data_IF_172883390024
#
_entry.id   IF_172883390024
#
_cell.length_a   1.000
_cell.length_b   1.000
_cell.length_c   1.000
_cell.angle_alpha   90.00
_cell.angle_beta   90.00
_cell.angle_gamma   90.00
#
_symmetry.space_group_name_H-M   'P 1'
#
loop_
_entity.id
_entity.type
_entity.pdbx_description
1 polymer ?
#
# COMPACT_ATOMS: atom_id res chain seq x y z
N UNK A 1 0.22 -11.74 5.17
CA UNK A 1 1.74 -12.41 4.80
C UNK A 1 2.46 -11.40 5.30
N UNK A 2 3.44 -11.63 6.42
CA UNK A 2 4.21 -10.62 6.93
C UNK A 2 5.84 -11.07 6.04
N UNK A 3 5.96 -9.53 4.66
CA UNK A 3 7.25 -9.54 4.29
C UNK A 3 8.39 -9.96 5.41
N UNK A 4 8.98 -10.88 5.93
CA UNK A 4 10.06 -11.06 6.78
C UNK A 4 11.30 -10.21 6.10
N UNK A 5 11.36 -8.99 6.47
CA UNK A 5 12.65 -8.42 6.10
C UNK A 5 13.98 -8.56 6.12
N UNK A 6 14.34 -9.45 4.90
CA UNK A 6 15.19 -10.09 4.73
C UNK A 6 16.65 -9.08 5.54
N UNK A 7 16.95 -9.61 7.07
CA UNK A 7 18.07 -9.70 7.85
C UNK A 7 19.73 -9.78 6.59
N UNK A 8 19.61 -8.46 6.39
CA UNK A 8 21.00 -7.87 5.92
C UNK A 8 22.15 -8.69 6.86
N UNK A 9 22.86 -10.04 5.96
CA UNK A 9 24.05 -10.27 6.69
C UNK A 9 25.33 -9.28 6.52
N UNK A 10 26.08 -9.21 7.68
CA UNK A 10 27.63 -8.52 7.61
C UNK A 10 28.37 -9.14 8.37
N UNK A 11 29.75 -9.14 8.02
CA UNK A 11 30.75 -9.21 8.57
C UNK A 11 30.95 -11.17 9.18
N UNK A 12 31.10 -11.46 9.74
CA UNK A 12 31.33 -12.76 10.21
C UNK A 12 30.03 -13.75 10.00
N UNK A 13 28.81 -12.85 9.61
CA UNK A 13 27.15 -13.11 9.47
C UNK A 13 27.16 -14.07 7.61
N UNK A 14 28.35 -13.75 7.18
CA UNK A 14 28.49 -13.74 5.65
C UNK A 14 29.18 -15.56 5.43
N UNK A 15 28.21 -16.06 5.18
CA UNK A 15 28.81 -17.93 5.02
C UNK A 15 29.56 -18.40 3.96
N UNK A 16 29.56 -17.72 2.61
CA UNK A 16 29.99 -18.13 1.27
C UNK A 16 31.07 -18.34 1.51
N UNK A 17 32.01 -18.79 1.02
CA UNK A 17 33.01 -18.80 0.82
C UNK A 17 33.69 -18.16 -0.42
N UNK A 18 33.20 -17.92 -1.08
CA UNK A 18 33.86 -17.23 -1.74
C UNK A 18 32.11 -15.97 -2.41
N UNK A 19 33.53 -14.33 -2.41
CA UNK A 19 32.28 -13.60 -2.78
C UNK A 19 32.24 -12.29 -3.62
N UNK A 20 31.94 -11.89 -4.19
CA UNK A 20 32.02 -10.75 -5.02
C UNK A 20 32.13 -9.42 -4.72
N UNK A 21 33.41 -8.70 -4.47
CA UNK A 21 33.72 -7.39 -3.44
C UNK A 21 33.53 -6.46 -4.22
N UNK A 22 32.58 -5.26 -3.71
CA UNK A 22 32.93 -4.01 -4.15
C UNK A 22 33.03 -3.12 -2.78
N UNK A 23 34.45 -2.51 -3.45
CA UNK A 23 35.18 -1.72 -2.77
C UNK A 23 34.63 -0.16 -2.24
N UNK A 24 35.01 0.01 -0.79
CA UNK A 24 34.21 1.74 -0.49
C UNK A 24 34.25 2.46 -1.50
N UNK A 25 34.88 2.50 -2.23
CA UNK A 25 34.87 3.45 -3.18
C UNK A 25 33.73 3.62 -4.38
N UNK A 26 33.12 2.34 -4.17
CA UNK A 26 32.22 1.83 -4.95
C UNK A 26 32.44 1.06 -6.61
N UNK A 27 34.21 1.04 -6.51
CA UNK A 27 34.56 0.34 -7.64
C UNK A 27 34.95 -1.13 -7.17
N UNK A 28 34.51 -1.81 -8.47
CA UNK A 28 34.95 -3.71 -8.13
C UNK A 28 36.26 -4.14 -8.24
N UNK A 29 36.40 -4.84 -7.22
CA UNK A 29 37.42 -5.25 -6.65
C UNK A 29 37.71 -6.86 -7.31
N UNK A 30 36.99 -7.51 -7.48
CA UNK A 30 36.98 -9.07 -7.76
C UNK A 30 36.49 -9.76 -7.07
N UNK A 31 36.63 -11.25 -7.30
CA UNK A 31 36.20 -12.65 -6.28
C UNK A 31 37.11 -13.02 -5.36
N UNK A 32 36.89 -12.81 -4.52
CA UNK A 32 37.73 -12.80 -3.14
C UNK A 32 37.09 -13.77 -2.43
N UNK A 33 38.15 -14.59 -1.77
CA UNK A 33 37.48 -15.51 -0.51
C UNK A 33 36.90 -14.62 0.63
N UNK A 34 36.25 -15.23 1.76
CA UNK A 34 35.62 -14.54 2.49
C UNK A 34 36.31 -14.13 3.46
N UNK A 35 37.64 -14.28 3.70
CA UNK A 35 38.46 -13.92 4.44
C UNK A 35 39.39 -12.63 3.88
N UNK A 36 39.81 -13.15 2.92
CA UNK A 36 40.55 -11.69 2.31
C UNK A 36 39.40 -10.65 2.30
N UNK A 37 37.97 -10.71 1.88
CA UNK A 37 37.07 -9.86 1.70
C UNK A 37 37.24 -8.81 3.16
N UNK A 38 37.11 -9.83 4.44
CA UNK A 38 37.08 -9.32 5.65
C UNK A 38 38.20 -8.57 6.26
N UNK A 39 39.20 -8.97 5.59
CA UNK A 39 40.47 -8.14 5.82
C UNK A 39 40.61 -6.82 5.06
N UNK A 40 40.54 -6.99 4.08
CA UNK A 40 40.03 -5.53 3.10
C UNK A 40 39.36 -4.97 4.01
N UNK A 41 37.78 -5.33 4.26
CA UNK A 41 36.86 -4.37 5.28
C UNK A 41 37.52 -3.89 7.03
N UNK A 42 38.13 -4.87 6.90
CA UNK A 42 38.61 -4.32 8.46
C UNK A 42 40.11 -3.37 8.01
N UNK A 43 40.53 -3.38 6.83
CA UNK A 43 41.83 -2.36 6.55
C UNK A 43 41.10 -1.21 6.70
N UNK A 44 40.07 -1.10 5.92
CA UNK A 44 39.32 0.28 5.73
C UNK A 44 38.44 0.74 6.98
N UNK A 45 38.43 -0.07 8.12
CA UNK A 45 37.40 0.44 9.25
C UNK A 45 35.97 0.43 8.80
N UNK A 46 36.11 -0.37 7.79
CA UNK A 46 34.59 -0.87 7.60
C UNK A 46 33.93 -2.25 7.83
N UNK A 47 32.92 -1.89 7.67
CA UNK A 47 32.17 -3.48 7.26
C UNK A 47 31.70 -3.91 6.00
N UNK A 48 31.95 -5.05 6.03
CA UNK A 48 31.49 -5.77 4.88
C UNK A 48 29.87 -6.23 5.02
N UNK A 49 29.30 -5.90 3.91
CA UNK A 49 27.86 -5.68 4.02
C UNK A 49 26.99 -6.63 2.77
N UNK A 50 26.86 -8.20 3.21
CA UNK A 50 26.13 -8.41 1.69
C UNK A 50 24.61 -7.91 1.11
N UNK A 51 25.41 -7.06 -0.06
CA UNK A 51 23.85 -6.50 -0.60
C UNK A 51 23.20 -7.30 -1.80
N UNK A 52 23.74 -8.63 -2.15
CA UNK A 52 23.03 -9.16 -3.04
C UNK A 52 23.43 -11.10 -2.60
N UNK A 53 22.10 -11.31 -1.62
CA UNK A 53 22.79 -12.63 -1.26
C UNK A 53 22.24 -13.89 -2.42
N UNK A 54 21.42 -13.91 -3.17
CA UNK A 54 21.09 -15.06 -4.58
C UNK A 54 21.82 -14.97 -5.37
N UNK A 55 23.04 -13.78 -5.28
CA UNK A 55 24.00 -13.49 -6.70
C UNK A 55 24.63 -14.80 -6.49
N UNK A 56 26.03 -15.67 -7.57
CA UNK A 56 26.68 -16.95 -7.29
C UNK A 56 28.13 -16.11 -8.14
N UNK A 57 28.74 -16.06 -7.86
CA UNK A 57 28.80 -16.00 -6.50
C UNK A 57 28.11 -14.95 -5.49
N UNK A 58 27.90 -14.73 -3.80
CA UNK A 58 27.51 -13.64 -3.52
C UNK A 58 27.78 -11.74 -3.55
N UNK A 59 27.57 -11.04 -3.66
CA UNK A 59 27.89 -9.89 -3.69
C UNK A 59 27.88 -9.16 -2.34
N UNK A 60 29.01 -8.75 -1.74
CA UNK A 60 29.28 -7.93 -0.89
C UNK A 60 30.16 -6.56 -1.05
N UNK A 61 30.09 -5.37 -0.31
CA UNK A 61 30.30 -4.11 0.01
C UNK A 61 30.98 -3.26 0.94
N UNK A 62 32.27 -2.88 0.69
CA UNK A 62 32.52 -2.81 2.42
C UNK A 62 31.93 -0.91 2.06
N UNK A 63 31.19 -1.27 3.07
CA UNK A 63 30.53 0.41 3.74
C UNK A 63 30.50 -0.20 5.46
N UNK A 64 30.18 1.67 5.76
CA UNK A 64 29.38 1.94 6.78
C UNK A 64 27.99 1.39 7.02
N UNK A 65 27.49 0.19 7.94
CA UNK A 65 26.63 -0.69 8.07
C UNK A 65 25.17 0.31 8.84
N UNK A 66 25.69 1.35 9.62
CA UNK A 66 24.72 2.02 10.15
C UNK A 66 24.26 3.14 9.31
N UNK A 67 25.34 3.71 8.28
CA UNK A 67 24.71 4.63 7.17
C UNK A 67 23.79 3.67 6.13
N UNK A 68 24.19 2.83 6.05
CA UNK A 68 23.91 2.21 5.22
C UNK A 68 22.07 1.87 5.08
N UNK A 69 22.02 1.27 6.56
CA UNK A 69 20.38 0.89 7.56
C UNK A 69 19.75 2.10 7.22
N UNK A 70 20.07 3.25 7.55
CA UNK A 70 19.54 4.33 7.66
C UNK A 70 19.26 5.02 6.71
N UNK A 71 19.90 4.78 5.52
CA UNK A 71 19.71 5.29 3.86
C UNK A 71 18.62 4.11 3.16
N UNK A 72 18.67 2.75 3.79
CA UNK A 72 17.65 1.72 3.72
C UNK A 72 16.09 2.16 3.86
N UNK A 73 16.57 2.58 5.81
CA UNK A 73 15.17 2.89 5.97
C UNK A 73 14.55 4.48 5.69
N UNK A 74 15.35 5.27 5.36
CA UNK A 74 14.68 6.24 5.08
C UNK A 74 14.06 6.16 3.74
N UNK A 75 14.77 5.18 2.36
CA UNK A 75 14.52 5.02 1.18
C UNK A 75 12.62 4.54 1.59
N UNK A 76 12.72 3.44 2.01
CA UNK A 76 11.76 2.66 2.55
C UNK A 76 10.44 3.47 3.38
N UNK A 77 10.80 4.35 4.20
CA UNK A 77 9.66 4.97 4.88
C UNK A 77 9.41 6.38 4.19
N UNK A 78 9.85 6.79 2.88
CA UNK A 78 9.64 7.82 1.15
C UNK A 78 8.81 7.15 0.72
N UNK A 79 9.45 5.60 0.23
CA UNK A 79 8.18 4.88 -0.56
C UNK A 79 6.55 4.40 -0.10
N UNK A 80 6.63 4.33 1.67
CA UNK A 80 5.28 4.21 2.03
C UNK A 80 4.59 5.72 2.03
N UNK A 81 5.63 6.81 2.16
CA UNK A 81 4.83 7.75 2.27
C UNK A 81 4.00 8.35 1.13
N UNK A 82 5.03 7.72 -0.43
CA UNK A 82 4.59 8.34 -1.74
C UNK A 82 3.47 7.06 -1.89
N UNK A 83 3.38 5.97 -1.40
CA UNK A 83 1.82 4.29 -1.49
C UNK A 83 1.11 5.46 -1.09
N UNK A 84 -0.19 5.73 -2.01
CA UNK A 84 -1.42 6.05 -1.59
C UNK A 84 -2.09 5.39 -1.03
N UNK A 85 -2.68 5.36 -0.13
CA UNK A 85 -3.69 4.48 1.05
C UNK A 85 -5.03 4.86 0.71
N UNK A 86 -5.57 3.99 0.27
CA UNK A 86 -7.30 3.81 -0.39
C UNK A 86 -7.45 3.96 0.65
N UNK A 87 -9.05 4.50 1.22
CA UNK A 87 -9.46 4.53 2.19
C UNK A 87 -11.20 4.40 1.80
N UNK A 88 -11.62 3.62 2.60
CA UNK A 88 -13.00 3.51 2.34
C UNK A 88 -13.90 4.34 3.14
N UNK A 89 -14.44 5.72 2.86
CA UNK A 89 -15.01 6.65 3.36
C UNK A 89 -16.79 6.16 3.32
N UNK A 90 -17.27 6.22 4.51
CA UNK A 90 -18.43 5.85 4.20
C UNK A 90 -20.09 6.72 4.10
N UNK A 91 -20.92 7.27 3.69
CA UNK A 91 -21.98 8.01 3.40
C UNK A 91 -23.17 7.21 3.83
N UNK A 92 -23.60 7.66 4.42
CA UNK A 92 -25.32 7.22 5.08
C UNK A 92 -26.80 7.99 4.52
N UNK A 93 -26.92 7.16 4.26
CA UNK A 93 -28.66 7.60 3.73
C UNK A 93 -29.54 7.03 4.55
N UNK A 94 -30.76 7.70 4.24
CA UNK A 94 -32.20 7.59 4.41
C UNK A 94 -33.06 7.06 3.31
N UNK A 95 -34.58 6.13 3.20
CA UNK A 95 -34.87 6.45 2.10
C UNK A 95 -35.88 7.69 1.80
N UNK A 96 -35.87 8.20 3.15
CA UNK A 96 -36.77 9.21 3.11
C UNK A 96 -35.91 10.60 2.85
N UNK A 97 -34.25 10.80 2.37
CA UNK A 97 -33.69 11.83 2.42
C UNK A 97 -33.96 12.77 1.03
N UNK A 98 -34.13 14.24 1.75
CA UNK A 98 -34.62 15.29 0.62
C UNK A 98 -33.25 15.82 -0.49
N UNK A 99 -34.03 16.00 -1.40
CA UNK A 99 -33.45 16.72 -2.72
C UNK A 99 -31.88 17.63 -2.27
N UNK A 100 -32.37 18.33 -1.35
CA UNK A 100 -30.82 19.07 -0.83
C UNK A 100 -29.86 18.75 -0.33
N UNK A 101 -30.21 17.29 0.91
CA UNK A 101 -29.05 16.46 1.60
C UNK A 101 -28.85 15.56 0.57
N UNK A 102 -29.51 14.84 -0.37
CA UNK A 102 -29.06 14.14 -1.45
C UNK A 102 -27.72 14.65 -2.29
N UNK A 103 -27.97 16.03 -3.22
CA UNK A 103 -26.92 16.61 -3.85
C UNK A 103 -25.57 16.81 -2.78
N UNK A 104 -25.87 16.99 -1.63
CA UNK A 104 -24.71 17.45 -1.00
C UNK A 104 -23.82 16.32 -0.51
N UNK A 105 -24.18 14.95 -0.59
CA UNK A 105 -23.85 13.77 -0.08
C UNK A 105 -23.37 13.47 -1.50
N UNK A 106 -24.30 13.54 -2.39
CA UNK A 106 -23.89 13.12 -4.05
C UNK A 106 -22.41 13.93 -4.33
N UNK A 107 -22.21 15.13 -4.22
CA UNK A 107 -21.10 16.02 -4.34
C UNK A 107 -19.72 15.31 -3.10
N UNK A 108 -20.01 15.03 -2.04
CA UNK A 108 -18.82 14.33 -1.20
C UNK A 108 -18.88 13.22 -1.59
N UNK A 109 -19.59 11.98 -2.07
CA UNK A 109 -18.76 10.81 -3.14
C UNK A 109 -18.40 10.96 -3.95
N UNK A 110 -18.67 12.06 -5.17
CA UNK A 110 -17.57 12.64 -6.49
C UNK A 110 -16.21 12.89 -5.30
N UNK A 111 -16.48 13.58 -4.52
CA UNK A 111 -15.25 14.29 -4.13
C UNK A 111 -14.17 12.81 -3.63
N UNK A 112 -14.97 12.19 -2.77
CA UNK A 112 -13.73 10.78 -2.27
C UNK A 112 -13.69 9.91 -3.30
N UNK A 113 -14.02 9.81 -4.35
CA UNK A 113 -13.55 9.50 -5.55
C UNK A 113 -12.71 9.87 -6.36
N UNK A 114 -12.62 11.28 -6.33
CA UNK A 114 -11.20 11.86 -7.12
C UNK A 114 -10.06 12.16 -6.29
N UNK A 115 -10.21 11.83 -5.06
CA UNK A 115 -9.43 12.13 -4.24
C UNK A 115 -8.79 9.99 -4.35
N UNK A 116 -9.48 9.42 -5.27
CA UNK A 116 -9.28 8.09 -4.99
C UNK A 116 -9.50 7.44 -4.26
N UNK A 117 -10.53 7.42 -3.18
CA UNK A 117 -10.70 6.40 -2.32
C UNK A 117 -11.76 6.04 -2.36
N UNK A 118 -12.24 4.75 -1.84
CA UNK A 118 -14.02 3.86 -1.91
C UNK A 118 -14.89 4.76 -1.76
N UNK A 119 -16.23 4.82 -1.60
CA UNK A 119 -17.28 5.87 -1.20
C UNK A 119 -17.82 4.21 -0.80
N UNK A 120 -17.81 3.39 0.46
CA UNK A 120 -19.51 3.27 0.96
C UNK A 120 -20.67 3.64 1.37
N UNK A 121 -21.52 3.63 0.33
CA UNK A 121 -23.06 4.03 0.80
C UNK A 121 -23.67 3.35 1.46
N UNK A 122 -24.23 3.47 2.88
CA UNK A 122 -25.23 3.02 3.54
C UNK A 122 -26.19 3.38 3.32
N UNK A 123 -27.25 2.61 3.26
CA UNK A 123 -28.88 3.22 3.37
C UNK A 123 -29.92 1.93 4.70
N UNK A 124 -29.78 3.26 5.91
CA UNK A 124 -30.53 2.71 6.86
C UNK A 124 -32.18 2.77 6.97
N UNK A 125 -32.82 1.65 7.24
CA UNK A 125 -33.77 1.54 7.35
C UNK A 125 -34.35 1.37 8.57
N UNK A 126 -35.70 1.81 8.97
CA UNK A 126 -36.03 2.18 10.43
C UNK A 126 -37.01 1.31 9.93
N UNK A 127 -37.83 0.55 11.13
CA UNK A 127 -38.91 -0.62 11.79
C UNK A 127 -40.11 -0.99 10.39
N UNK A 128 -40.58 0.33 10.51
CA UNK A 128 -41.54 0.30 9.28
C UNK A 128 -41.53 0.69 7.88
N UNK A 129 -40.11 1.43 7.52
CA UNK A 129 -39.18 1.32 6.03
C UNK A 129 -38.52 0.24 6.15
N UNK A 130 -38.55 -0.78 6.81
CA UNK A 130 -38.52 -2.19 6.16
C UNK A 130 -38.98 -3.19 5.30
N UNK A 131 -40.23 -2.59 5.15
CA UNK A 131 -41.71 -3.31 4.62
C UNK A 131 -41.60 -2.48 3.12
N UNK A 132 -40.69 -1.27 3.09
CA UNK A 132 -40.79 -0.53 1.60
C UNK A 132 -39.12 -0.43 0.73
N UNK A 133 -38.54 -1.44 1.17
CA UNK A 133 -37.07 -1.80 0.30
C UNK A 133 -36.92 -1.00 -0.62
N UNK A 134 -37.77 -1.06 -1.74
CA UNK A 134 -37.87 -0.63 -2.67
C UNK A 134 -37.47 0.52 -3.44
N UNK A 135 -38.67 1.75 -2.37
CA UNK A 135 -37.61 2.96 -2.24
C UNK A 135 -35.64 3.16 -2.18
N UNK A 136 -36.17 2.60 -1.14
CA UNK A 136 -34.14 2.52 -1.00
C UNK A 136 -33.31 1.91 -2.37
N UNK A 137 -33.95 1.15 -2.45
CA UNK A 137 -33.00 0.92 -4.20
C UNK A 137 -33.51 1.31 -5.30
N UNK A 138 -34.38 1.97 -5.27
CA UNK A 138 -34.34 3.20 -6.11
C UNK A 138 -33.89 4.51 -5.99
N UNK A 139 -33.50 5.17 -4.64
CA UNK A 139 -32.38 5.78 -4.34
C UNK A 139 -30.96 5.41 -4.53
N UNK A 140 -30.53 4.28 -4.57
CA UNK A 140 -29.13 3.97 -4.82
C UNK A 140 -29.71 3.34 -6.62
N UNK A 141 -29.98 2.92 -7.13
CA UNK A 141 -30.23 2.89 -8.53
C UNK A 141 -30.31 4.53 -9.52
N UNK A 142 -30.72 5.60 -8.37
CA UNK A 142 -30.22 6.79 -9.08
C UNK A 142 -29.09 7.42 -9.00
N UNK A 143 -28.81 6.93 -7.86
CA UNK A 143 -27.03 7.14 -7.42
C UNK A 143 -25.83 6.69 -8.33
N UNK A 144 -26.27 5.44 -8.84
CA UNK A 144 -25.38 5.07 -9.99
C UNK A 144 -25.69 5.52 -11.15
N UNK A 145 -26.66 6.11 -11.14
CA UNK A 145 -26.87 6.56 -12.79
C UNK A 145 -26.17 8.06 -12.91
N UNK A 146 -26.64 9.13 -11.69
CA UNK A 146 -25.47 9.92 -11.28
C UNK A 146 -24.19 9.57 -11.32
N UNK A 147 -23.75 8.84 -10.49
CA UNK A 147 -22.35 8.08 -10.56
C UNK A 147 -21.91 7.70 -11.57
N UNK A 148 -22.44 7.75 -12.83
CA UNK A 148 -21.71 6.79 -14.32
C UNK A 148 -20.42 6.92 -14.25
N UNK A 149 -20.03 8.51 -14.68
CA UNK A 149 -18.94 8.93 -15.34
C UNK A 149 -17.47 8.90 -14.63
N UNK A 150 -18.12 8.90 -13.21
CA UNK A 150 -17.22 9.15 -11.66
C UNK A 150 -16.46 8.09 -11.07
N UNK A 151 -17.57 6.95 -11.20
CA UNK A 151 -17.34 5.82 -10.45
C UNK A 151 -17.94 4.50 -11.31
N UNK A 152 -17.18 3.48 -10.59
CA UNK A 152 -17.74 1.73 -11.04
C UNK A 152 -18.14 1.54 -9.71
N UNK A 153 -19.35 0.49 -9.92
CA UNK A 153 -19.62 -0.69 -8.99
C UNK A 153 -18.67 -1.87 -8.53
N UNK A 154 -18.02 -1.50 -7.61
CA UNK A 154 -17.39 -2.30 -6.73
C UNK A 154 -18.06 -3.45 -6.03
N UNK A 155 -18.77 -3.39 -5.11
CA UNK A 155 -20.39 -4.09 -4.67
C UNK A 155 -21.44 -3.78 -4.97
N UNK A 156 -22.60 -4.50 -5.47
CA UNK A 156 -24.16 -4.12 -5.47
C UNK A 156 -24.55 -3.77 -4.45
N UNK A 157 -25.76 -3.60 -4.52
CA UNK A 157 -26.46 -3.39 -3.33
C UNK A 157 -26.62 -4.40 -2.37
N UNK A 158 -26.63 -4.81 -1.41
CA UNK A 158 -26.77 -6.16 -0.56
C UNK A 158 -27.13 -5.32 1.02
N UNK A 159 -28.36 -6.40 1.06
CA UNK A 159 -29.17 -5.85 2.47
C UNK A 159 -28.43 -6.79 3.86
N UNK A 160 -27.81 -5.73 4.30
CA UNK A 160 -27.13 -6.49 6.12
C UNK A 160 -27.59 -6.05 6.82
N UNK A 161 -28.80 -6.71 7.54
CA UNK A 161 -29.96 -6.44 8.55
C UNK A 161 -31.00 -5.67 7.97
N UNK A 162 -30.70 -4.52 9.28
CA UNK A 162 -31.81 -3.30 8.48
C UNK A 162 -31.02 -2.38 7.37
N UNK A 163 -29.82 -2.62 6.78
CA UNK A 163 -29.53 -1.55 6.08
C UNK A 163 -29.21 -2.35 4.84
N UNK A 164 -29.35 -0.87 3.68
CA UNK A 164 -28.70 -1.81 2.38
C UNK A 164 -27.52 -1.10 2.13
N UNK A 165 -26.08 -2.00 1.50
CA UNK A 165 -25.10 -1.57 1.48
C UNK A 165 -24.35 -1.60 -0.26
N UNK A 166 -23.72 -0.39 -0.17
CA UNK A 166 -23.11 -0.76 -2.01
C UNK A 166 -21.96 0.03 -1.90
N UNK A 167 -20.41 -0.40 -2.50
CA UNK A 167 -19.41 0.15 -2.51
C UNK A 167 -19.57 0.91 -4.04
N UNK A 168 -18.42 1.57 -4.30
CA UNK A 168 -18.21 2.28 -5.41
C UNK A 168 -16.38 2.66 -5.35
N UNK A 169 -15.89 2.36 -6.34
CA UNK A 169 -14.80 2.75 -6.40
C UNK A 169 -14.38 3.68 -7.60
N UNK A 170 -13.57 4.36 -7.88
CA UNK A 170 -12.96 5.74 -8.29
C UNK A 170 -13.08 4.78 -10.05
N UNK A 171 -13.70 5.48 -11.00
CA UNK A 171 -13.49 4.74 -12.37
C UNK A 171 -11.98 5.01 -12.55
N UNK A 172 -10.86 4.20 -13.55
CA UNK A 172 -9.94 4.38 -13.95
C UNK A 172 -9.82 4.82 -15.35
N UNK A 173 -9.45 6.16 -15.30
CA UNK A 173 -9.43 6.68 -16.68
C UNK A 173 -8.23 5.43 -17.81
#
# INVERSE_FOLDING_TARGET
MAIASKRVRRNEEITSPKVRVIGADGGQVGVLTRFEALDLARSSELDLVEVSPQADPPVVRVMDFGKFLFEQNKKSHAAKRKQKNIQIKEIKFRPGTDENDYQIKLRNIIRFLSEGDKAKVTLRFRGREMAHTDIGRKLLDRLVNDLREFAQIEQNPLMEGRQMVMMFAAKKK
#
